data_IF_126761951047
#
_entry.id   IF_126761951047
#
_cell.length_a   1.000
_cell.length_b   1.000
_cell.length_c   1.000
_cell.angle_alpha   90.00
_cell.angle_beta   90.00
_cell.angle_gamma   90.00
#
_symmetry.space_group_name_H-M   'P 1'
#
loop_
_entity.id
_entity.type
_entity.pdbx_description
1 polymer ?
#
# COMPACT_ATOMS: atom_id res chain seq x y z
N UNK A 1 7.04 -11.98 -2.98
CA UNK A 1 6.38 -10.33 -2.65
C UNK A 1 4.88 -9.71 -1.98
N UNK A 2 4.73 -8.91 -1.11
CA UNK A 2 3.28 -8.84 -1.05
C UNK A 2 2.32 -8.33 -1.77
N UNK A 3 1.46 -8.56 -2.33
CA UNK A 3 0.58 -8.45 -3.60
C UNK A 3 -0.13 -7.50 -2.75
N UNK A 4 -0.92 -7.31 -2.13
CA UNK A 4 -1.73 -6.78 -1.13
C UNK A 4 -1.05 -4.70 -1.19
N UNK A 5 0.05 -4.94 -1.14
CA UNK A 5 1.06 -3.56 -0.59
C UNK A 5 1.46 -2.85 -2.58
N UNK A 6 0.97 -2.25 -2.55
CA UNK A 6 0.88 -1.43 -3.62
C UNK A 6 2.34 -0.40 -3.92
N UNK A 7 2.95 0.07 -4.93
CA UNK A 7 4.44 1.46 -4.76
C UNK A 7 2.82 2.74 -4.75
N UNK A 8 3.57 3.01 -3.89
CA UNK A 8 2.82 4.53 -3.30
C UNK A 8 3.06 6.01 -3.99
N UNK A 9 5.09 5.88 -4.01
CA UNK A 9 5.71 6.97 -4.55
C UNK A 9 5.52 7.64 -5.88
N UNK A 10 5.46 9.01 -6.03
CA UNK A 10 5.48 9.46 -7.08
C UNK A 10 4.35 9.07 -7.99
N UNK A 11 2.92 9.26 -7.54
CA UNK A 11 1.55 9.56 -8.27
C UNK A 11 1.33 10.74 -8.20
N UNK A 12 0.26 10.95 -9.24
CA UNK A 12 -0.39 12.35 -9.74
C UNK A 12 -1.60 11.98 -9.73
N UNK A 13 -2.67 12.28 -8.73
CA UNK A 13 -2.90 13.01 -7.27
C UNK A 13 -1.57 12.16 -6.49
N UNK A 14 -0.95 12.74 -5.39
CA UNK A 14 -0.16 11.89 -4.61
C UNK A 14 -1.26 10.66 -3.48
N UNK A 15 -0.40 9.77 -2.93
CA UNK A 15 -1.13 9.05 -2.13
C UNK A 15 -1.61 9.72 -0.69
N UNK A 16 -2.63 9.13 -0.57
CA UNK A 16 -3.66 9.63 0.47
C UNK A 16 -2.86 9.08 1.79
N UNK A 17 -3.18 9.74 2.82
CA UNK A 17 -3.52 9.13 4.10
C UNK A 17 -3.54 7.61 4.48
N UNK A 18 -5.02 7.70 3.76
CA UNK A 18 -5.52 6.38 4.08
C UNK A 18 -5.09 5.13 3.41
N UNK A 19 -4.29 5.36 1.90
CA UNK A 19 -4.00 4.57 1.53
C UNK A 19 -2.42 4.29 2.12
N UNK A 20 -1.63 5.07 3.06
CA UNK A 20 -0.08 4.86 3.93
C UNK A 20 -0.47 4.20 4.72
N UNK A 21 -2.15 4.40 5.97
CA UNK A 21 -2.26 3.64 6.85
C UNK A 21 -2.88 2.28 6.44
N UNK A 22 -3.57 2.04 4.95
CA UNK A 22 -3.67 0.71 4.44
C UNK A 22 -2.88 -0.41 3.85
N UNK A 23 -1.73 0.12 3.28
CA UNK A 23 -0.66 -0.42 3.48
C UNK A 23 0.52 -0.67 4.27
N UNK A 24 0.31 -0.12 5.39
CA UNK A 24 1.02 -0.21 6.67
C UNK A 24 0.30 -1.08 7.72
N UNK A 25 -1.00 -1.36 7.61
CA UNK A 25 -1.93 -2.17 8.04
C UNK A 25 -1.83 -3.75 7.60
N UNK A 26 -1.64 -4.13 6.21
CA UNK A 26 -1.13 -5.04 5.50
C UNK A 26 0.43 -5.29 5.73
N UNK A 27 1.12 -4.68 6.13
CA UNK A 27 2.41 -5.07 6.32
C UNK A 27 2.36 -5.91 7.91
N UNK A 28 1.76 -4.77 8.52
CA UNK A 28 1.71 -5.18 10.33
C UNK A 28 0.67 -6.89 10.25
N UNK A 29 -0.12 -7.08 9.19
CA UNK A 29 -1.00 -8.04 9.20
C UNK A 29 0.08 -9.30 9.22
N UNK A 30 0.63 -9.15 7.50
CA UNK A 30 2.04 -9.84 7.29
C UNK A 30 2.78 -10.95 7.99
N UNK A 31 3.32 -9.61 9.01
CA UNK A 31 4.18 -9.86 9.75
C UNK A 31 4.14 -10.67 11.05
N UNK A 32 2.90 -10.09 11.20
CA UNK A 32 2.41 -10.20 13.07
C UNK A 32 1.59 -11.89 12.68
N UNK A 33 1.22 -12.29 11.38
CA UNK A 33 0.32 -13.01 11.15
C UNK A 33 -1.72 -13.07 12.00
N UNK A 34 -1.52 -11.81 12.47
CA UNK A 34 -3.32 -11.51 13.02
C UNK A 34 -3.93 -10.74 11.66
N UNK A 35 -4.79 -11.25 11.21
CA UNK A 35 -5.97 -10.56 10.82
C UNK A 35 -6.31 -9.11 11.33
N UNK A 36 -6.45 -9.81 12.56
CA UNK A 36 -7.41 -8.91 13.52
C UNK A 36 -6.54 -9.33 14.87
N UNK A 37 -6.18 -8.46 15.65
CA UNK A 37 -5.79 -8.69 16.59
C UNK A 37 -6.54 -9.04 17.34
N UNK A 38 -6.11 -9.88 19.05
CA UNK A 38 -7.20 -10.42 19.80
C UNK A 38 -6.95 -9.11 21.20
N UNK A 39 -7.98 -9.02 21.80
CA UNK A 39 -8.02 -8.15 22.85
C UNK A 39 -6.46 -7.76 23.43
N UNK A 40 -5.82 -8.69 23.74
CA UNK A 40 -4.49 -8.22 24.73
C UNK A 40 -3.79 -7.34 23.96
N UNK A 41 -3.63 -7.90 22.32
CA UNK A 41 -2.62 -7.08 21.56
C UNK A 41 -3.31 -5.92 20.80
N UNK A 42 -3.83 -5.93 20.89
CA UNK A 42 -4.52 -4.41 19.94
C UNK A 42 -4.22 -3.47 20.36
N UNK A 43 -3.77 -3.06 21.65
CA UNK A 43 -3.07 -1.87 21.72
C UNK A 43 -1.62 -2.13 20.75
N UNK A 44 -0.98 -2.79 21.00
CA UNK A 44 0.40 -2.83 20.33
C UNK A 44 0.27 -3.27 18.68
N UNK A 45 -0.98 -4.04 18.24
CA UNK A 45 -1.25 -3.79 17.11
C UNK A 45 -1.04 -2.42 15.94
N UNK A 46 -2.12 -1.52 16.97
CA UNK A 46 -2.19 -0.60 16.62
C UNK A 46 -1.22 0.43 16.57
N UNK A 47 -0.39 0.57 17.93
CA UNK A 47 0.81 1.24 17.83
C UNK A 47 1.29 0.87 16.29
N UNK A 48 2.15 -0.10 16.54
CA UNK A 48 2.74 -0.21 15.27
C UNK A 48 2.10 -0.36 13.78
N UNK A 49 1.05 -0.05 13.54
CA UNK A 49 0.04 0.44 12.01
C UNK A 49 0.40 1.78 12.25
N UNK A 50 0.43 2.53 13.31
CA UNK A 50 0.59 3.71 13.56
C UNK A 50 2.13 4.17 12.93
N UNK A 51 3.13 3.77 13.89
CA UNK A 51 4.44 3.87 13.94
C UNK A 51 4.98 3.52 12.13
N UNK A 52 4.20 2.63 11.72
CA UNK A 52 4.86 1.96 10.23
C UNK A 52 4.34 2.99 9.41
N UNK A 53 3.00 3.49 9.37
CA UNK A 53 2.53 4.46 8.58
C UNK A 53 3.43 5.86 8.31
N UNK A 54 3.96 6.52 10.09
CA UNK A 54 4.47 7.64 10.36
C UNK A 54 5.98 7.51 9.75
N UNK A 55 6.76 6.31 9.25
CA UNK A 55 7.81 5.96 9.37
C UNK A 55 7.62 6.04 7.23
N UNK A 56 6.90 5.43 6.75
CA UNK A 56 6.00 5.66 5.47
C UNK A 56 5.72 6.66 4.80
N UNK A 57 5.50 7.93 5.65
CA UNK A 57 4.64 8.88 4.83
C UNK A 57 6.40 9.91 5.24
N UNK A 58 7.48 9.63 6.28
CA UNK A 58 8.49 10.58 6.37
C UNK A 58 9.46 9.72 4.88
N UNK A 59 9.20 8.83 4.56
CA UNK A 59 10.05 8.28 3.60
C UNK A 59 9.67 8.79 2.12
N UNK A 60 8.34 9.11 2.08
CA UNK A 60 7.81 9.36 0.64
C UNK A 60 8.23 10.77 0.39
N UNK A 61 7.99 11.55 1.79
CA UNK A 61 8.08 13.04 1.75
C UNK A 61 9.73 13.45 1.26
N UNK A 62 10.93 12.68 1.68
CA UNK A 62 12.05 12.68 1.67
C UNK A 62 12.82 11.77 0.21
N UNK A 63 11.82 11.30 -0.34
CA UNK A 63 12.11 10.56 -1.83
C UNK A 63 12.37 11.79 -2.63
N UNK A 64 13.13 11.69 -3.61
CA UNK A 64 13.43 12.42 -4.99
C UNK A 64 13.91 12.03 -5.98
N UNK A 65 13.21 11.95 -6.88
CA UNK A 65 12.98 11.32 -8.19
C UNK A 65 13.22 12.63 -9.64
N UNK A 66 14.10 12.59 -10.82
CA UNK A 66 13.68 13.10 -11.71
C UNK A 66 12.53 12.41 -12.83
N UNK A 67 11.97 11.15 -12.47
CA UNK A 67 11.13 10.71 -13.25
C UNK A 67 9.53 11.54 -13.16
N UNK A 68 8.68 11.79 -14.20
CA UNK A 68 7.80 12.14 -14.42
C UNK A 68 6.32 11.23 -13.42
N UNK A 69 5.51 11.91 -12.82
CA UNK A 69 4.58 11.24 -11.66
C UNK A 69 3.69 10.12 -12.44
N UNK A 70 3.55 8.90 -11.87
CA UNK A 70 2.92 8.33 -12.33
C UNK A 70 1.24 8.65 -12.37
N UNK A 71 0.64 8.71 -13.58
CA UNK A 71 -1.12 9.10 -13.62
C UNK A 71 -2.09 7.72 -12.79
N UNK A 72 -2.63 8.04 -11.60
CA UNK A 72 -3.38 7.25 -11.28
C UNK A 72 -4.54 6.01 -12.13
N UNK A 73 -5.06 6.94 -13.12
CA UNK A 73 -5.87 6.47 -13.98
C UNK A 73 -5.28 5.57 -14.71
N UNK A 74 -4.12 6.32 -15.42
CA UNK A 74 -3.20 5.33 -16.30
C UNK A 74 -2.51 4.00 -16.13
N UNK A 75 -2.31 3.79 -14.43
CA UNK A 75 -2.02 2.90 -13.36
C UNK A 75 -2.63 2.25 -13.58
N UNK A 76 -4.28 2.30 -12.87
CA UNK A 76 -5.28 1.93 -12.71
C UNK A 76 -5.75 0.57 -13.62
N UNK A 77 -5.54 1.16 -14.94
CA UNK A 77 -5.98 0.70 -16.22
C UNK A 77 -5.02 -0.23 -16.33
N UNK A 78 -4.14 0.08 -16.40
CA UNK A 78 -2.85 -1.02 -16.63
C UNK A 78 -2.42 -2.26 -15.87
N UNK A 79 -3.17 -1.94 -14.32
CA UNK A 79 -3.36 -3.35 -13.77
C UNK A 79 -4.45 -3.80 -13.96
N UNK A 80 -5.87 -3.41 -14.19
CA UNK A 80 -7.03 -3.93 -14.98
C UNK A 80 -6.81 -4.97 -16.03
N UNK A 81 -5.86 -4.09 -17.05
CA UNK A 81 -5.76 -4.50 -18.44
C UNK A 81 -5.01 -6.13 -18.26
N UNK A 82 -3.96 -6.02 -17.36
CA UNK A 82 -3.02 -7.19 -16.84
C UNK A 82 -3.93 -7.80 -16.38
N UNK A 83 -4.79 -7.70 -15.35
CA UNK A 83 -5.59 -8.63 -14.83
C UNK A 83 -6.68 -9.67 -15.84
N UNK A 84 -7.31 -8.92 -16.86
CA UNK A 84 -8.05 -9.10 -18.04
C UNK A 84 -7.19 -10.07 -18.86
N UNK A 85 -5.94 -10.01 -19.07
CA UNK A 85 -5.18 -10.53 -19.64
C UNK A 85 -5.38 -12.40 -18.99
N UNK A 86 -4.44 -12.33 -17.74
CA UNK A 86 -4.40 -13.32 -17.25
C UNK A 86 -5.82 -14.08 -16.84
N UNK A 87 -7.05 -13.57 -16.71
CA UNK A 87 -8.07 -14.07 -16.59
C UNK A 87 -9.48 -14.08 -17.54
N UNK A 88 -9.20 -13.08 -18.30
CA UNK A 88 -10.32 -13.12 -19.23
C UNK A 88 -10.13 -13.99 -20.42
N UNK A 89 -8.60 -14.33 -20.53
CA UNK A 89 -8.56 -15.43 -21.96
C UNK A 89 -8.87 -16.43 -21.41
N UNK A 90 -9.29 -17.36 -20.06
CA UNK A 90 -9.13 -18.30 -19.64
C UNK A 90 -10.54 -18.95 -20.28
N UNK A 91 -11.58 -18.56 -20.49
CA UNK A 91 -13.20 -18.87 -20.99
C UNK A 91 -13.00 -19.90 -22.07
#
# INVERSE_FOLDING_TARGET
MCRNIKTLFNFEPPATEEEIRAASLQFVRKLSGFNKPSHMNAAAFDKAVADVAAVARTLMVSLTTTALPRDRAVETEKARERSRQRFGSAK
#
